data_IF_982141031075
#
_entry.id   IF_982141031075
#
_cell.length_a   1.000
_cell.length_b   1.000
_cell.length_c   1.000
_cell.angle_alpha   90.00
_cell.angle_beta   90.00
_cell.angle_gamma   90.00
#
_symmetry.space_group_name_H-M   'P 1'
#
loop_
_entity.id
_entity.type
_entity.pdbx_description
1 polymer ?
#
# COMPACT_ATOMS: atom_id res chain seq x y z
N UNK A 1 -4.56 4.15 14.90
CA UNK A 1 -4.12 5.43 14.12
C UNK A 1 -5.39 6.00 13.09
N UNK A 2 -5.65 7.72 13.31
CA UNK A 2 -6.51 8.08 12.50
C UNK A 2 -6.04 8.57 11.30
N UNK A 3 -6.20 8.21 10.34
CA UNK A 3 -5.16 9.01 8.83
C UNK A 3 -6.71 9.85 7.99
N UNK A 4 -6.57 10.93 8.80
CA UNK A 4 -7.70 11.77 8.57
C UNK A 4 -7.46 12.58 7.64
N UNK A 5 -6.37 13.13 7.21
CA UNK A 5 -5.73 14.11 6.18
C UNK A 5 -5.26 13.46 4.84
N UNK A 6 -4.52 11.91 5.29
CA UNK A 6 -4.72 11.00 4.53
C UNK A 6 -6.10 10.80 3.51
N UNK A 7 -7.15 10.55 4.36
CA UNK A 7 -8.41 10.55 3.63
C UNK A 7 -9.06 11.79 3.01
N UNK A 8 -8.94 12.63 3.57
CA UNK A 8 -9.25 13.97 2.87
C UNK A 8 -8.93 14.11 1.40
N UNK A 9 -7.81 14.22 1.68
CA UNK A 9 -6.33 14.19 0.38
C UNK A 9 -7.13 13.26 -0.64
N UNK A 10 -6.79 11.53 -0.49
CA UNK A 10 -7.30 10.68 -1.58
C UNK A 10 -8.69 10.82 -2.05
N UNK A 11 -9.76 11.51 -1.15
CA UNK A 11 -10.93 12.18 -1.99
C UNK A 11 -11.21 12.92 -2.47
N UNK A 12 -10.17 14.49 -2.01
CA UNK A 12 -9.95 15.48 -3.24
C UNK A 12 -9.72 15.30 -4.29
N UNK A 13 -8.60 14.18 -4.48
CA UNK A 13 -7.68 14.05 -5.50
C UNK A 13 -8.50 13.04 -6.28
N UNK A 14 -9.50 12.33 -5.85
CA UNK A 14 -9.70 11.10 -6.53
C UNK A 14 -8.66 10.07 -6.83
N UNK A 15 -7.50 9.64 -5.60
CA UNK A 15 -6.39 9.20 -5.94
C UNK A 15 -6.65 7.87 -4.64
N UNK A 16 -5.52 7.13 -5.11
CA UNK A 16 -5.11 5.32 -4.07
C UNK A 16 -3.63 5.61 -4.54
N UNK A 17 -3.63 4.89 -3.28
CA UNK A 17 -1.72 4.97 -3.08
C UNK A 17 -1.91 3.24 -3.56
N UNK A 18 -0.72 3.06 -4.28
CA UNK A 18 -0.66 1.41 -4.25
C UNK A 18 0.69 1.39 -3.55
N UNK A 19 1.23 0.21 -3.04
CA UNK A 19 2.43 -0.41 -2.42
C UNK A 19 2.87 -1.59 -2.86
N UNK A 20 3.66 -2.20 -3.39
CA UNK A 20 3.87 -3.27 -4.24
C UNK A 20 4.88 -3.69 -3.44
N UNK A 21 5.35 -4.84 -3.38
CA UNK A 21 6.49 -5.76 -2.98
C UNK A 21 6.41 -7.36 -3.88
N UNK A 22 7.63 -6.59 -4.80
CA UNK A 22 7.79 -7.79 -5.83
C UNK A 22 9.22 -8.98 -5.72
N UNK A 23 8.59 -10.25 -5.15
CA UNK A 23 9.57 -11.19 -4.73
C UNK A 23 10.39 -11.70 -5.30
N UNK A 24 9.67 -11.75 -6.91
CA UNK A 24 10.19 -11.94 -8.31
C UNK A 24 11.06 -11.18 -9.09
N UNK A 25 11.86 -10.18 -8.10
CA UNK A 25 12.87 -8.76 -8.71
C UNK A 25 13.95 -9.49 -7.74
N UNK A 26 15.11 -9.06 -8.62
CA UNK A 26 16.39 -8.69 -7.89
C UNK A 26 16.89 -7.76 -7.18
N UNK A 27 16.41 -6.52 -7.86
CA UNK A 27 16.36 -5.61 -7.28
C UNK A 27 15.03 -4.44 -8.04
N UNK A 28 15.05 -3.19 -6.94
CA UNK A 28 13.83 -2.32 -6.75
C UNK A 28 12.87 -3.60 -6.85
N UNK A 29 12.21 -4.01 -5.54
CA UNK A 29 11.79 -5.18 -5.40
C UNK A 29 9.78 -4.46 -5.22
N UNK A 30 10.25 -3.19 -4.59
CA UNK A 30 9.04 -2.11 -4.25
C UNK A 30 8.35 -1.23 -5.40
N UNK A 31 7.31 -1.10 -5.59
CA UNK A 31 6.46 -0.37 -6.61
C UNK A 31 5.69 0.54 -5.41
N UNK A 32 5.82 2.07 -5.09
CA UNK A 32 5.32 3.04 -4.81
C UNK A 32 4.46 3.92 -5.62
N UNK A 33 3.63 3.89 -5.85
CA UNK A 33 2.55 4.89 -7.01
C UNK A 33 1.48 5.73 -6.04
N UNK A 34 1.23 6.38 -6.60
CA UNK A 34 -0.02 7.49 -6.13
C UNK A 34 -0.93 7.39 -7.57
N UNK A 35 -1.83 7.35 -7.40
CA UNK A 35 -2.73 6.91 -8.65
C UNK A 35 -3.98 7.60 -8.98
N UNK A 36 -4.07 8.64 -9.85
CA UNK A 36 -5.20 9.67 -9.80
C UNK A 36 -6.14 9.25 -10.69
N UNK A 37 -7.27 9.13 -10.42
CA UNK A 37 -8.54 8.80 -11.60
C UNK A 37 -9.35 9.68 -12.14
N UNK A 38 -8.21 10.75 -12.93
CA UNK A 38 -8.39 11.96 -13.52
C UNK A 38 -8.83 11.65 -15.30
N UNK A 39 -8.93 12.42 -15.54
CA UNK A 39 -9.34 12.15 -17.42
C UNK A 39 -7.98 11.44 -17.76
N UNK A 40 -6.40 12.06 -17.23
CA UNK A 40 -5.51 11.72 -17.55
C UNK A 40 -5.21 10.38 -17.19
N UNK A 41 -5.88 9.77 -16.33
CA UNK A 41 -5.15 8.22 -15.11
C UNK A 41 -3.59 8.62 -14.96
N UNK A 42 -3.36 9.88 -14.41
CA UNK A 42 -1.91 10.19 -14.18
C UNK A 42 -1.35 9.77 -13.12
N UNK A 43 -0.28 8.83 -12.95
CA UNK A 43 0.50 8.51 -11.78
C UNK A 43 1.89 8.88 -11.05
N UNK A 44 2.32 8.78 -9.95
CA UNK A 44 3.32 9.20 -9.64
C UNK A 44 4.01 8.11 -8.69
N UNK A 45 5.43 8.30 -8.92
CA UNK A 45 6.19 7.33 -8.00
C UNK A 45 6.99 6.70 -9.04
N UNK A 46 7.50 5.14 -8.37
CA UNK A 46 8.47 4.86 -9.24
C UNK A 46 8.70 3.21 -8.77
N UNK A 47 9.76 2.02 -9.21
CA UNK A 47 9.83 1.13 -8.59
C UNK A 47 11.24 0.95 -7.78
N UNK A 48 11.57 1.31 -6.54
CA UNK A 48 12.34 1.85 -5.68
C UNK A 48 13.14 0.04 -4.91
N UNK A 49 14.04 0.44 -4.09
CA UNK A 49 14.30 -0.32 -3.21
C UNK A 49 13.93 0.49 -1.52
N UNK A 50 13.78 1.67 -1.83
CA UNK A 50 13.21 2.71 -0.62
C UNK A 50 12.05 3.05 -0.71
N UNK A 51 10.53 2.34 -0.42
CA UNK A 51 10.14 2.65 -0.29
C UNK A 51 8.94 3.58 0.34
N UNK A 52 9.69 3.72 1.70
CA UNK A 52 9.85 5.04 2.14
C UNK A 52 9.93 6.54 1.89
N UNK A 53 11.03 6.54 1.10
CA UNK A 53 11.46 7.44 0.31
C UNK A 53 10.93 7.71 -0.72
N UNK A 54 9.90 7.11 -2.03
CA UNK A 54 9.47 7.29 -2.87
C UNK A 54 7.91 8.11 -1.86
N UNK A 55 7.58 7.19 -1.07
CA UNK A 55 6.07 7.85 -0.36
C UNK A 55 6.69 8.90 -0.09
N UNK A 56 7.25 9.29 0.47
CA UNK A 56 7.69 11.15 1.02
C UNK A 56 7.86 11.69 -0.07
N UNK A 57 8.68 11.59 -1.19
CA UNK A 57 8.95 12.29 -2.15
C UNK A 57 7.56 12.63 -3.03
N UNK A 58 6.41 11.72 -3.02
CA UNK A 58 5.26 11.93 -3.65
C UNK A 58 4.34 12.81 -2.94
N UNK A 59 4.45 13.01 -1.85
CA UNK A 59 3.41 14.00 -0.83
C UNK A 59 3.97 15.09 -0.37
N UNK A 60 5.35 15.25 -0.56
CA UNK A 60 6.16 16.28 -0.27
C UNK A 60 5.67 17.08 -1.43
N UNK A 61 5.99 16.75 -2.87
CA UNK A 61 5.70 17.35 -3.79
C UNK A 61 4.41 17.54 -4.52
N UNK A 62 3.17 16.68 -3.82
CA UNK A 62 1.86 17.64 -3.69
C UNK A 62 1.52 18.71 -2.73
N UNK A 63 2.16 18.66 -2.10
CA UNK A 63 2.12 19.21 -0.72
C UNK A 63 1.34 19.17 0.58
N UNK A 64 1.27 17.63 0.73
CA UNK A 64 0.83 16.92 1.75
C UNK A 64 0.93 17.48 2.65
N UNK A 65 0.11 18.09 3.50
CA UNK A 65 -0.08 18.61 5.11
C UNK A 65 0.40 17.33 6.68
N UNK A 66 0.12 15.80 5.61
CA UNK A 66 0.04 14.90 6.50
C UNK A 66 1.26 13.97 5.81
N UNK A 67 2.70 14.56 5.43
CA UNK A 67 3.61 13.76 5.28
C UNK A 67 4.15 12.81 6.50
N UNK A 68 4.14 12.96 8.02
CA UNK A 68 4.60 12.56 8.75
C UNK A 68 3.87 11.66 9.35
N UNK A 69 2.25 11.45 8.72
CA UNK A 69 1.33 10.74 9.38
C UNK A 69 1.13 9.58 8.43
N UNK A 70 1.16 9.56 7.38
CA UNK A 70 1.89 8.78 6.07
C UNK A 70 2.49 7.54 6.68
N UNK A 71 3.63 8.51 6.76
CA UNK A 71 5.44 7.62 6.85
C UNK A 71 4.98 7.22 8.20
N UNK A 72 4.65 7.19 9.07
CA UNK A 72 4.43 6.62 10.84
C UNK A 72 3.76 5.77 10.09
N UNK A 73 2.59 5.64 9.63
CA UNK A 73 1.56 4.41 9.12
C UNK A 73 2.44 3.08 8.26
N UNK A 74 2.88 3.91 7.32
CA UNK A 74 3.94 3.25 6.26
C UNK A 74 4.74 2.16 7.45
N UNK A 75 5.53 2.91 8.11
CA UNK A 75 6.91 1.87 8.83
C UNK A 75 6.41 1.21 10.03
N UNK A 76 5.19 2.29 10.88
CA UNK A 76 4.68 0.93 11.87
C UNK A 76 3.79 0.01 11.52
N UNK A 77 3.01 -0.10 10.23
CA UNK A 77 1.76 -0.96 9.95
C UNK A 77 2.56 -1.45 9.01
N UNK A 78 2.31 -0.82 7.76
CA UNK A 78 2.02 -1.51 6.11
C UNK A 78 3.76 -2.41 6.30
N UNK A 79 4.70 -1.60 6.73
CA UNK A 79 6.28 -2.07 6.13
C UNK A 79 6.21 -3.56 6.91
N UNK A 80 6.03 -3.32 8.30
CA UNK A 80 5.75 -4.25 9.78
C UNK A 80 5.21 -5.49 8.56
N UNK A 81 3.58 -5.14 7.79
CA UNK A 81 2.91 -6.35 7.72
C UNK A 81 3.33 -7.00 6.31
N UNK A 82 3.57 -6.54 5.69
CA UNK A 82 4.76 -6.70 4.13
C UNK A 82 5.37 -7.79 4.24
N UNK A 83 6.66 -6.99 5.61
CA UNK A 83 7.44 -8.49 6.10
C UNK A 83 6.67 -9.52 7.05
N UNK A 84 5.89 -9.60 7.59
CA UNK A 84 5.06 -10.89 7.90
C UNK A 84 4.34 -11.91 7.02
N UNK A 85 3.61 -11.08 5.87
CA UNK A 85 3.00 -11.72 4.73
C UNK A 85 4.43 -12.51 4.30
N UNK A 86 5.39 -11.98 4.03
CA UNK A 86 6.81 -12.38 3.28
C UNK A 86 7.13 -13.75 3.59
N UNK A 87 7.02 -13.53 4.81
CA UNK A 87 7.86 -14.54 5.85
C UNK A 87 6.69 -16.01 5.76
N UNK A 88 5.28 -15.53 5.77
CA UNK A 88 4.23 -16.72 5.96
C UNK A 88 3.97 -17.27 4.19
N UNK A 89 3.93 -16.46 3.23
CA UNK A 89 3.41 -16.76 2.08
C UNK A 89 5.36 -17.30 1.29
N UNK A 90 6.28 -16.76 1.67
CA UNK A 90 7.80 -16.93 0.68
C UNK A 90 8.36 -15.48 0.53
N UNK A 91 9.35 -15.32 0.60
CA UNK A 91 10.25 -14.32 -0.49
C UNK A 91 10.01 -14.18 -1.42
N UNK A 92 9.43 -14.85 -2.59
CA UNK A 92 9.16 -14.48 -3.81
C UNK A 92 7.87 -14.71 -4.09
N UNK A 93 7.01 -14.18 -3.24
CA UNK A 93 5.60 -14.08 -3.51
C UNK A 93 5.68 -12.46 -3.99
N UNK A 94 4.08 -12.08 -4.45
CA UNK A 94 4.28 -10.64 -5.04
C UNK A 94 3.27 -10.06 -4.01
N UNK A 95 2.94 -8.90 -2.79
CA UNK A 95 2.27 -8.35 -2.04
C UNK A 95 2.30 -7.11 -2.76
N UNK A 96 0.65 -6.76 -3.11
CA UNK A 96 0.46 -5.58 -3.55
C UNK A 96 -0.76 -4.70 -1.78
N UNK A 97 -0.48 -3.55 -2.18
CA UNK A 97 -1.47 -2.77 -0.69
C UNK A 97 -1.81 -1.70 -1.61
N UNK A 98 -3.64 -1.94 -1.94
CA UNK A 98 -4.13 -0.50 -2.36
C UNK A 98 -4.73 0.38 -0.97
N UNK A 99 -4.42 1.66 -0.91
CA UNK A 99 -5.38 2.27 0.16
C UNK A 99 -5.73 3.52 -0.84
N UNK A 100 -7.13 3.10 -0.71
CA UNK A 100 -8.12 3.92 -1.21
C UNK A 100 -9.28 4.71 -0.66
N UNK A 101 -10.04 5.90 -0.89
CA UNK A 101 -11.34 6.50 -0.12
C UNK A 101 -12.46 5.99 -0.38
N UNK A 102 -12.98 5.55 0.30
CA UNK A 102 -14.92 5.01 -0.56
C UNK A 102 -15.31 5.34 0.95
N UNK A 103 -16.20 5.86 0.14
CA UNK A 103 -17.56 6.28 1.09
C UNK A 103 -17.56 6.82 2.78
N UNK A 104 -16.36 7.88 2.77
CA UNK A 104 -15.79 8.53 3.74
C UNK A 104 -14.98 7.31 4.54
N UNK A 105 -14.09 6.47 4.48
CA UNK A 105 -13.65 5.59 4.78
C UNK A 105 -12.33 5.34 4.02
N UNK A 106 -10.96 5.38 4.99
CA UNK A 106 -10.28 4.67 4.16
C UNK A 106 -10.30 3.08 3.65
N UNK A 107 -10.30 2.22 2.72
CA UNK A 107 -10.69 1.10 2.32
C UNK A 107 -8.64 0.75 2.23
N UNK A 108 -8.68 -0.27 2.56
CA UNK A 108 -7.63 -1.59 1.70
C UNK A 108 -7.73 -2.75 1.01
N UNK A 109 -6.85 -2.90 -0.01
CA UNK A 109 -6.56 -4.10 -0.43
C UNK A 109 -5.76 -4.80 -0.17
N UNK A 110 -5.57 -5.81 0.05
CA UNK A 110 -4.33 -6.63 0.28
C UNK A 110 -4.26 -7.79 -0.94
N UNK A 111 -3.42 -7.38 -1.70
CA UNK A 111 -3.78 -8.86 -2.78
C UNK A 111 -2.09 -9.94 -2.69
N UNK A 112 -1.99 -10.95 -2.93
CA UNK A 112 -1.03 -11.96 -2.69
C UNK A 112 -1.29 -12.89 -3.11
N UNK A 113 0.27 -12.85 -4.22
CA UNK A 113 0.37 -14.19 -5.33
C UNK A 113 1.63 -14.55 -4.99
N UNK A 114 1.29 -16.10 -5.20
CA UNK A 114 2.86 -17.19 -4.58
C UNK A 114 2.56 -18.03 -6.03
N UNK A 115 3.76 -19.16 -6.23
CA UNK A 115 3.12 -20.44 -6.91
C UNK A 115 1.89 -20.98 -6.44
N UNK A 116 1.41 -20.96 -5.75
CA UNK A 116 0.48 -22.07 -4.92
C UNK A 116 -0.94 -20.73 -5.26
N UNK A 117 -0.90 -20.10 -5.74
CA UNK A 117 -2.22 -19.26 -6.14
C UNK A 117 -2.39 -17.93 -5.55
N UNK A 118 -3.43 -17.78 -5.24
CA UNK A 118 -3.77 -16.03 -4.61
C UNK A 118 -4.77 -15.96 -4.20
N UNK A 119 -4.45 -14.77 -3.21
CA UNK A 119 -5.11 -14.41 -1.94
C UNK A 119 -5.85 -12.93 -2.43
N UNK A 120 -7.11 -12.59 -1.82
CA UNK A 120 -7.12 -11.26 -2.52
C UNK A 120 -8.23 -10.95 -1.05
N UNK A 121 -8.05 -10.06 -0.18
CA UNK A 121 -8.99 -9.23 0.67
C UNK A 121 -9.31 -7.71 0.71
N UNK A 122 -10.36 -7.53 0.81
CA UNK A 122 -10.43 -5.67 0.73
C UNK A 122 -11.31 -5.78 2.27
N UNK A 123 -11.17 -4.33 2.82
CA UNK A 123 -11.59 -4.29 3.63
C UNK A 123 -11.21 -2.33 4.81
N UNK A 124 -11.51 -2.28 5.87
CA UNK A 124 -11.35 -1.00 6.51
C UNK A 124 -10.55 -0.71 7.10
N UNK A 125 -10.46 -2.21 8.32
CA UNK A 125 -9.63 -2.30 8.87
C UNK A 125 -8.04 -2.95 8.71
N UNK A 126 -7.37 -2.35 8.55
CA UNK A 126 -5.41 -2.82 7.83
C UNK A 126 -5.43 -4.00 8.70
N UNK A 127 -5.08 -4.05 10.22
CA UNK A 127 -4.94 -4.88 11.05
C UNK A 127 -5.85 -6.46 11.24
N UNK A 128 -7.06 -6.12 10.71
CA UNK A 128 -8.05 -7.71 10.66
C UNK A 128 -7.61 -8.32 9.12
N UNK A 129 -7.28 -7.45 8.47
CA UNK A 129 -7.28 -7.67 6.93
C UNK A 129 -6.25 -8.58 6.54
N UNK A 130 -5.09 -8.31 7.40
CA UNK A 130 -4.12 -9.03 7.35
C UNK A 130 -3.39 -10.24 8.34
N UNK A 131 -4.36 -10.53 9.36
CA UNK A 131 -4.58 -10.64 10.47
C UNK A 131 -5.24 -12.41 9.41
N UNK A 132 -6.28 -12.02 9.23
CA UNK A 132 -6.93 -13.20 8.51
C UNK A 132 -6.36 -13.62 7.24
N UNK A 133 -5.25 -12.95 6.52
CA UNK A 133 -4.66 -13.99 5.71
C UNK A 133 -3.29 -14.54 6.66
N UNK A 134 -2.92 -14.40 7.07
CA UNK A 134 -1.84 -14.98 8.44
C UNK A 134 -2.61 -16.30 8.56
N UNK A 135 -4.25 -16.39 8.89
CA UNK A 135 -4.97 -17.72 8.85
C UNK A 135 -5.30 -18.62 8.15
N UNK A 136 -5.03 -17.94 7.16
CA UNK A 136 -5.18 -18.83 5.54
C UNK A 136 -4.34 -19.41 5.04
N UNK A 137 -4.06 -20.63 4.01
CA UNK A 137 -2.42 -20.99 3.43
C UNK A 137 -2.99 -20.61 2.16
N UNK A 138 -1.86 -20.36 1.24
CA UNK A 138 -1.97 -20.54 0.05
C UNK A 138 -1.08 -21.91 -0.41
#
# INVERSE_FOLDING_TARGET
MMLQKLLIFLKENSAKILIKYDGERDIKKYTVRLLYSDIKCRSLGSDTDLPCAILKEIFVENEFVGVEEILDFYNSTISYGIEILKNQFGGGSVISIVIAEKDGAILYTIHIQNTNGTRCLTGVDYIELYENLLLEKI
#
